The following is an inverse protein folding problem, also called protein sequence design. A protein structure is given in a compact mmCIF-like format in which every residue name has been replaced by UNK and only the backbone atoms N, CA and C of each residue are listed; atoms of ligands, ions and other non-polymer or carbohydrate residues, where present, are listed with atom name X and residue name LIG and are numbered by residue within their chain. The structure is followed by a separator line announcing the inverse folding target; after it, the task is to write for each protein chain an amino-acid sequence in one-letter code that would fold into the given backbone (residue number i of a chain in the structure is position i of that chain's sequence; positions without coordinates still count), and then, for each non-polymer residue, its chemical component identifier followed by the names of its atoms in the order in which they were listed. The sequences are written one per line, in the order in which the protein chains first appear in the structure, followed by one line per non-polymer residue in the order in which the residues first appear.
data_IF_059041288470
#
_entry.id   IF_059041288470
#
_cell.length_a   1.000
_cell.length_b   1.000
_cell.length_c   1.000
_cell.angle_alpha   90.00
_cell.angle_beta   90.00
_cell.angle_gamma   90.00
#
_symmetry.space_group_name_H-M   'P 1'
#
loop_
_entity.id
_entity.type
_entity.pdbx_description
1 polymer ?
#
# COMPACT_ATOMS: atom_id res chain seq x y z
N UNK A 1 -3.36 4.75 -8.03
CA UNK A 1 -1.60 4.25 -8.51
C UNK A 1 -1.42 2.78 -7.52
N UNK A 2 -0.27 2.30 -8.56
CA UNK A 2 0.32 1.17 -7.64
C UNK A 2 1.57 0.69 -7.80
N UNK A 3 2.17 0.73 -7.17
CA UNK A 3 3.98 0.23 -7.23
C UNK A 3 4.58 -0.07 -6.38
N UNK A 4 5.57 -0.82 -6.13
CA UNK A 4 7.00 -1.88 -5.81
C UNK A 4 8.50 -0.77 -5.88
N UNK A 5 8.97 -1.09 -4.23
CA UNK A 5 9.73 -0.27 -4.61
C UNK A 5 10.73 -1.73 -3.39
N UNK A 6 11.99 -1.75 -3.98
CA UNK A 6 12.93 -2.79 -2.76
C UNK A 6 12.99 -1.57 -1.74
N UNK A 7 13.81 -1.88 -0.84
CA UNK A 7 13.88 -0.81 0.40
C UNK A 7 15.08 -0.98 1.36
N UNK A 8 15.64 -2.76 0.76
CA UNK A 8 16.94 -3.09 2.01
C UNK A 8 18.28 -3.04 1.16
N UNK A 9 18.75 -2.22 -0.23
CA UNK A 9 19.45 -1.52 -0.97
C UNK A 9 19.68 -3.21 -2.28
N UNK A 10 18.84 -4.07 -1.85
CA UNK A 10 19.01 -5.12 -3.13
C UNK A 10 17.98 -4.49 -4.44
N UNK A 11 18.22 -5.33 -5.51
CA UNK A 11 17.19 -5.28 -6.48
C UNK A 11 16.60 -6.16 -6.12
N UNK A 12 14.71 -5.80 -6.94
CA UNK A 12 13.30 -6.50 -6.65
C UNK A 12 13.75 -7.77 -6.73
N UNK A 13 14.35 -8.30 -7.39
CA UNK A 13 14.25 -9.56 -7.67
C UNK A 13 14.94 -10.65 -6.55
N UNK A 14 16.43 -9.75 -5.80
CA UNK A 14 16.35 -10.49 -4.29
C UNK A 14 16.82 -9.82 -3.14
N UNK A 15 15.33 -8.72 -3.37
CA UNK A 15 15.08 -7.91 -2.09
C UNK A 15 14.35 -8.73 -1.26
N UNK A 16 14.39 -8.71 -0.12
CA UNK A 16 13.64 -9.28 1.41
C UNK A 16 12.13 -8.14 2.11
N UNK A 17 12.80 -7.02 1.47
CA UNK A 17 11.82 -5.95 1.96
C UNK A 17 11.32 -4.82 1.08
N UNK A 18 10.13 -5.23 0.73
CA UNK A 18 9.47 -4.58 -0.22
C UNK A 18 8.69 -3.41 0.15
N UNK A 19 8.52 -2.14 -0.32
CA UNK A 19 7.40 -1.30 0.17
C UNK A 19 6.68 -0.98 -1.45
N UNK A 20 5.85 -1.54 -0.63
CA UNK A 20 4.17 -1.72 -1.80
C UNK A 20 3.66 0.04 -1.55
N UNK A 21 3.27 0.68 -2.55
CA UNK A 21 2.66 1.82 -2.46
C UNK A 21 1.34 1.43 -3.15
N UNK A 22 0.32 2.30 -2.56
CA UNK A 22 -1.19 1.73 -2.87
C UNK A 22 -1.81 3.24 -2.61
N UNK A 23 -1.59 4.07 -3.64
CA UNK A 23 -2.42 5.53 -3.33
C UNK A 23 -3.20 5.76 -4.46
N UNK A 24 -4.46 5.27 -3.74
CA UNK A 24 -5.64 6.39 -4.28
C UNK A 24 -5.78 7.38 -3.86
N UNK A 25 -7.12 7.98 -4.53
CA UNK A 25 -7.51 9.31 -4.20
C UNK A 25 -7.59 9.81 -2.74
N UNK A 26 -7.25 10.92 -2.77
CA UNK A 26 -7.19 11.42 -1.19
C UNK A 26 -6.93 12.97 -1.31
N UNK A 27 -8.74 13.28 -0.40
CA UNK A 27 -9.09 14.97 -0.20
C UNK A 27 -9.58 15.12 1.09
N UNK A 28 -9.92 16.41 1.11
CA UNK A 28 -10.56 17.15 1.82
C UNK A 28 -11.73 16.48 2.50
N UNK A 29 -12.72 16.36 3.18
CA UNK A 29 -13.87 16.10 3.46
C UNK A 29 -14.64 17.49 2.94
N UNK A 30 -15.57 16.85 2.17
CA UNK A 30 -16.54 17.76 1.40
C UNK A 30 -15.69 19.19 0.33
N UNK A 31 -14.56 18.64 -0.32
CA UNK A 31 -13.62 19.12 -1.58
C UNK A 31 -14.65 18.95 -2.86
N UNK A 32 -14.38 20.05 -3.06
CA UNK A 32 -15.30 20.17 -4.49
C UNK A 32 -14.74 21.03 -5.65
N UNK A 33 -14.53 19.86 -6.93
CA UNK A 33 -14.46 20.65 -8.20
C UNK A 33 -15.21 21.32 -9.14
N UNK A 34 -14.76 22.15 -9.87
CA UNK A 34 -15.71 23.07 -10.43
C UNK A 34 -15.83 22.12 -11.85
N UNK A 35 -14.99 21.31 -12.08
CA UNK A 35 -14.46 20.34 -13.75
C UNK A 35 -14.93 18.96 -13.12
N UNK A 36 -15.12 18.42 -14.08
CA UNK A 36 -15.86 16.64 -14.02
C UNK A 36 -13.73 15.85 -14.29
N UNK A 37 -13.13 17.17 -14.92
CA UNK A 37 -11.55 16.22 -14.85
C UNK A 37 -10.82 16.89 -13.65
N UNK A 38 -11.40 17.28 -12.52
CA UNK A 38 -11.34 17.68 -10.89
C UNK A 38 -9.54 18.49 -11.52
N UNK A 39 -9.51 19.14 -12.31
CA UNK A 39 -8.23 20.37 -12.50
C UNK A 39 -8.71 21.68 -11.46
N UNK A 40 -9.47 22.13 -11.33
CA UNK A 40 -10.25 23.50 -10.53
C UNK A 40 -10.83 23.26 -9.88
N UNK A 41 -9.92 23.32 -8.49
CA UNK A 41 -10.98 23.54 -6.92
C UNK A 41 -12.07 24.46 -6.58
N UNK A 42 -13.29 24.09 -6.65
CA UNK A 42 -13.93 25.23 -6.30
C UNK A 42 -14.27 25.69 -4.90
N UNK A 43 -14.12 24.28 -4.18
CA UNK A 43 -13.88 24.53 -2.84
C UNK A 43 -13.25 23.25 -2.11
N UNK A 44 -11.93 24.10 -1.00
CA UNK A 44 -11.42 22.93 -0.41
C UNK A 44 -11.42 22.34 0.40
N UNK A 45 -13.35 22.29 0.93
CA UNK A 45 -13.39 21.73 2.00
C UNK A 45 -13.09 21.61 3.65
N UNK A 46 -12.70 20.68 4.17
CA UNK A 46 -11.91 21.11 5.20
C UNK A 46 -11.46 19.56 6.02
N UNK A 47 -10.71 19.75 7.16
CA UNK A 47 -9.58 18.52 7.26
C UNK A 47 -11.11 17.97 8.13
N UNK A 48 -10.84 16.17 8.71
CA UNK A 48 -9.65 15.67 7.98
C UNK A 48 -9.62 14.96 6.31
N UNK A 49 -8.58 15.34 6.20
CA UNK A 49 -8.54 14.33 4.87
C UNK A 49 -8.84 12.59 4.54
N UNK A 50 -9.82 13.25 3.50
CA UNK A 50 -10.05 11.13 3.39
C UNK A 50 -9.66 10.57 2.53
N UNK A 51 -9.41 8.94 2.30
CA UNK A 51 -8.76 8.16 1.14
C UNK A 51 -9.80 7.56 0.84
N UNK A 52 -10.06 7.70 -0.63
CA UNK A 52 -11.04 6.61 -1.46
C UNK A 52 -10.73 5.34 -0.56
N UNK A 53 -11.45 4.50 -0.17
CA UNK A 53 -11.20 3.36 -0.20
C UNK A 53 -11.14 2.01 -1.54
N UNK A 54 -10.11 1.69 -1.68
CA UNK A 54 -9.83 0.50 -2.91
C UNK A 54 -9.21 -0.55 -2.94
N UNK A 55 -9.58 -1.34 -3.55
CA UNK A 55 -9.03 -3.21 -3.32
C UNK A 55 -7.87 -3.21 -4.62
N UNK A 56 -7.15 -4.12 -4.85
CA UNK A 56 -6.33 -4.56 -5.74
C UNK A 56 -6.06 -5.87 -5.50
N UNK A 57 -6.05 -7.17 -6.31
CA UNK A 57 -5.56 -8.38 -6.05
C UNK A 57 -4.24 -8.12 -7.00
N UNK A 58 -2.97 -8.66 -5.51
CA UNK A 58 -1.79 -8.68 -6.18
C UNK A 58 -1.06 -9.73 -6.20
N UNK A 59 -0.29 -10.18 -7.45
CA UNK A 59 0.68 -11.45 -7.61
C UNK A 59 2.03 -11.36 -7.86
N UNK A 60 2.95 -11.81 -7.07
CA UNK A 60 4.21 -11.44 -7.15
C UNK A 60 4.66 -12.84 -7.55
N UNK A 61 5.49 -12.88 -8.70
CA UNK A 61 6.10 -14.47 -8.68
C UNK A 61 7.61 -14.15 -8.39
N UNK A 62 8.34 -15.19 -8.02
CA UNK A 62 9.17 -15.31 -7.16
C UNK A 62 9.46 -16.97 -6.44
N UNK A 63 10.67 -16.88 -6.02
CA UNK A 63 11.00 -18.21 -4.83
C UNK A 63 10.85 -17.80 -3.90
N UNK A 64 9.79 -17.10 -3.08
CA UNK A 64 9.46 -16.84 -2.01
C UNK A 64 9.42 -18.23 -0.97
N UNK A 65 9.40 -18.23 -0.28
CA UNK A 65 9.20 -19.61 0.73
C UNK A 65 7.80 -18.91 1.62
N UNK A 66 7.87 -18.05 2.21
CA UNK A 66 7.38 -16.79 3.59
C UNK A 66 6.94 -15.44 3.45
N UNK A 67 6.15 -15.00 3.66
CA UNK A 67 5.86 -13.44 3.64
C UNK A 67 4.57 -12.98 4.52
N UNK A 68 4.87 -11.64 4.71
CA UNK A 68 4.17 -10.90 5.92
C UNK A 68 3.54 -9.56 5.26
N UNK A 69 2.63 -9.18 5.22
CA UNK A 69 2.09 -7.51 4.76
C UNK A 69 1.70 -6.92 6.19
N UNK A 70 2.66 -5.79 6.23
CA UNK A 70 1.78 -4.62 7.37
C UNK A 70 1.50 -3.41 7.00
N UNK A 71 1.17 -2.69 7.51
CA UNK A 71 0.88 -1.46 7.07
C UNK A 71 1.63 -0.42 7.73
N UNK A 72 2.10 0.40 7.00
CA UNK A 72 3.17 1.31 7.49
C UNK A 72 2.58 3.20 7.44
N UNK A 73 2.73 3.61 8.18
CA UNK A 73 2.11 4.99 8.81
C UNK A 73 2.65 5.79 8.00
N UNK A 74 1.92 7.03 8.14
CA UNK A 74 3.34 8.24 7.37
C UNK A 74 4.27 8.76 8.26
N UNK A 75 4.39 8.55 9.53
CA UNK A 75 5.75 8.52 10.68
C UNK A 75 6.61 7.60 10.33
N UNK A 76 6.48 6.73 9.41
CA UNK A 76 7.27 5.36 8.97
C UNK A 76 7.22 4.12 9.69
N UNK A 77 6.16 4.27 11.29
CA UNK A 77 5.79 3.24 11.92
C UNK A 77 5.33 2.29 10.94
N UNK A 78 5.58 0.66 11.43
CA UNK A 78 5.07 -0.58 10.72
C UNK A 78 4.05 -1.15 11.86
N UNK A 79 2.59 -1.28 11.48
CA UNK A 79 1.60 -1.50 12.16
C UNK A 79 1.73 -3.30 12.32
N UNK A 80 0.47 -3.65 12.92
CA UNK A 80 0.48 -5.34 13.41
C UNK A 80 0.19 -5.62 11.59
N UNK A 81 0.60 -6.88 11.42
CA UNK A 81 0.50 -7.29 10.12
C UNK A 81 -1.10 -7.52 9.66
N UNK A 82 -1.39 -7.46 8.35
CA UNK A 82 -2.87 -7.88 8.00
C UNK A 82 -3.15 -9.11 7.15
N UNK A 83 -1.60 -9.41 6.64
CA UNK A 83 -1.64 -10.76 5.43
C UNK A 83 -0.39 -11.63 5.85
N UNK A 84 -0.37 -12.96 6.13
CA UNK A 84 0.75 -13.47 5.73
C UNK A 84 0.60 -14.63 5.15
N UNK A 85 1.39 -15.59 4.37
CA UNK A 85 1.36 -16.65 3.77
C UNK A 85 2.33 -17.67 3.57
N UNK A 86 2.79 -18.87 3.32
CA UNK A 86 4.03 -19.47 2.50
C UNK A 86 3.54 -19.37 1.18
N UNK A 87 5.07 -19.76 0.47
CA UNK A 87 5.49 -19.72 -0.65
C UNK A 87 4.94 -18.59 -2.02
N UNK A 88 4.21 -18.67 -3.02
CA UNK A 88 4.22 -17.55 -3.77
C UNK A 88 3.62 -16.33 -3.22
N UNK A 89 3.53 -15.26 -3.58
CA UNK A 89 2.80 -14.37 -2.96
C UNK A 89 1.91 -13.89 -3.79
N UNK A 90 0.68 -14.02 -2.96
CA UNK A 90 -0.73 -13.51 -3.53
C UNK A 90 -1.40 -13.28 -2.18
N UNK A 91 -2.22 -11.85 -2.80
CA UNK A 91 -3.06 -11.61 -1.51
C UNK A 91 -3.96 -10.41 -1.97
N UNK A 92 -5.00 -10.03 -1.87
CA UNK A 92 -6.03 -8.75 -1.82
C UNK A 92 -5.49 -7.56 -0.79
N UNK A 93 -4.82 -7.03 -1.65
CA UNK A 93 -4.86 -5.31 -1.11
C UNK A 93 -6.35 -4.92 -0.34
N UNK A 94 -6.14 -4.18 0.52
CA UNK A 94 -7.14 -3.31 0.75
C UNK A 94 -6.96 -2.25 1.41
N UNK A 95 -6.71 -0.84 1.36
CA UNK A 95 -5.90 0.39 1.77
C UNK A 95 -6.78 0.79 3.10
N UNK A 96 -7.84 0.44 3.36
CA UNK A 96 -8.91 -0.10 4.73
C UNK A 96 -8.78 -0.71 5.55
N UNK A 97 -7.84 -2.08 5.19
CA UNK A 97 -8.29 -3.41 6.40
C UNK A 97 -7.47 -3.14 7.40
N UNK A 98 -6.61 -2.23 7.88
CA UNK A 98 -5.81 -1.98 9.19
C UNK A 98 -6.38 -1.75 10.10
N UNK A 99 -6.54 -2.39 11.33
CA UNK A 99 -6.93 -1.81 12.69
C UNK A 99 -6.31 -0.02 13.13
N UNK A 100 -4.78 0.00 12.05
CA UNK A 100 -4.29 1.59 12.28
C UNK A 100 -4.96 2.54 11.48
N UNK A 101 -6.10 2.23 10.81
CA UNK A 101 -7.08 3.07 9.63
C UNK A 101 -6.35 2.85 8.32
N UNK A 102 -6.63 4.18 7.61
CA UNK A 102 -6.48 3.66 6.17
C UNK A 102 -5.20 4.29 5.55
N UNK A 103 -4.35 3.77 4.92
CA UNK A 103 -3.02 3.73 4.35
C UNK A 103 -2.41 3.38 2.82
N UNK A 104 -2.22 4.03 2.54
CA UNK A 104 -1.17 4.12 1.19
C UNK A 104 -0.19 3.22 1.25
N UNK A 105 0.78 3.16 2.10
CA UNK A 105 1.80 2.09 2.14
C UNK A 105 2.05 1.25 2.93
N UNK A 106 2.24 -0.11 2.48
CA UNK A 106 2.43 -1.39 3.05
C UNK A 106 3.86 -2.08 2.94
N UNK A 107 4.73 -2.68 4.21
CA UNK A 107 5.81 -3.20 4.13
C UNK A 107 5.21 -4.70 3.94
N UNK A 108 5.80 -5.52 2.45
CA UNK A 108 5.65 -6.52 2.25
C UNK A 108 7.66 -6.94 2.56
N UNK A 109 7.62 -8.03 3.95
CA UNK A 109 8.34 -8.74 4.15
C UNK A 109 8.35 -10.03 3.64
N UNK A 110 9.24 -10.51 2.72
CA UNK A 110 9.30 -12.02 2.53
C UNK A 110 10.94 -12.52 2.70
N UNK A 111 10.96 -13.97 2.71
CA UNK A 111 11.87 -14.86 2.58
C UNK A 111 11.82 -15.76 1.33
N UNK A 112 13.13 -15.37 0.78
CA UNK A 112 13.54 -16.23 -0.32
C UNK A 112 14.45 -17.64 -0.38
N UNK A 113 13.72 -18.65 -1.33
CA UNK A 113 14.53 -19.44 -1.54
C UNK A 113 16.07 -19.94 -1.44
N UNK A 114 16.91 -20.11 -0.76
CA UNK A 114 18.44 -20.32 -1.22
C UNK A 114 18.37 -20.67 -2.30
N UNK A 115 19.22 -20.53 -3.38
CA UNK A 115 19.52 -20.44 -4.61
C UNK A 115 20.49 -21.99 -4.16
#
# INVERSE_FOLDING_TARGET
MFAVSAIDGKVLKDSEKLLVIFASDARNSDMRFRDKAEKVIEDWGRLPVTLLRNRVDVNLAGNTVSWTLSPVGLDGKVHERIAAGSGPIAFRLDNGAGKAGPTTFFLLERKLAVQ
#
